data_IF_535774835252
#
_entry.id   IF_535774835252
#
_cell.length_a   1.000
_cell.length_b   1.000
_cell.length_c   1.000
_cell.angle_alpha   90.00
_cell.angle_beta   90.00
_cell.angle_gamma   90.00
#
_symmetry.space_group_name_H-M   'P 1'
#
loop_
_entity.id
_entity.type
_entity.pdbx_description
1 polymer ?
#
# COMPACT_ATOMS: atom_id res chain seq x y z
N UNK A 1 -17.51 17.38 -3.96
CA UNK A 1 -16.21 18.06 -3.22
C UNK A 1 -15.43 17.25 -3.19
N UNK A 2 -13.70 17.98 -3.54
CA UNK A 2 -12.82 16.78 -3.76
C UNK A 2 -12.30 16.70 -2.47
N UNK A 3 -11.51 15.79 -2.37
CA UNK A 3 -10.97 15.47 -0.72
C UNK A 3 -9.68 14.90 -1.29
N UNK A 4 -8.75 15.38 -0.32
CA UNK A 4 -7.22 14.62 -0.40
C UNK A 4 -6.97 13.83 0.94
N UNK A 5 -5.90 12.69 0.60
CA UNK A 5 -5.36 11.95 2.13
C UNK A 5 -4.14 11.84 2.27
N UNK A 6 -3.58 11.46 3.00
CA UNK A 6 -2.25 11.00 3.34
C UNK A 6 -2.18 9.52 3.86
N UNK A 7 -1.62 8.64 3.60
CA UNK A 7 -1.24 7.82 4.44
C UNK A 7 0.12 7.58 4.49
N UNK A 8 0.78 7.07 5.86
CA UNK A 8 2.42 6.46 6.02
C UNK A 8 2.09 5.42 6.61
N UNK A 9 3.46 4.26 5.81
CA UNK A 9 3.26 3.13 6.92
C UNK A 9 5.02 3.08 7.02
N UNK A 10 5.46 2.36 8.04
CA UNK A 10 6.91 1.63 8.18
C UNK A 10 6.32 0.06 8.72
N UNK A 11 7.28 -0.68 7.99
CA UNK A 11 7.65 -2.04 8.09
C UNK A 11 9.40 -2.19 9.01
N UNK A 12 9.22 -2.88 9.48
CA UNK A 12 10.70 -3.49 10.34
C UNK A 12 11.23 -4.98 8.79
N UNK A 13 12.19 -4.39 8.69
CA UNK A 13 13.35 -5.37 7.54
C UNK A 13 13.32 -6.86 8.27
N UNK A 14 13.81 -7.56 8.25
CA UNK A 14 13.93 -9.02 8.73
C UNK A 14 14.43 -9.91 7.64
N UNK A 15 15.72 -10.88 8.21
CA UNK A 15 15.76 -11.80 7.05
C UNK A 15 14.54 -12.57 6.39
N UNK A 16 14.79 -12.23 4.99
CA UNK A 16 13.75 -13.43 4.47
C UNK A 16 14.51 -13.72 3.09
N UNK A 17 13.41 -14.04 2.07
CA UNK A 17 13.54 -14.76 0.80
C UNK A 17 12.55 -13.91 0.13
N UNK A 18 11.79 -12.79 0.27
CA UNK A 18 10.83 -12.40 -0.29
C UNK A 18 10.64 -11.15 0.57
N UNK A 19 10.10 -9.48 -0.64
CA UNK A 19 9.24 -8.82 0.14
C UNK A 19 8.10 -8.61 -1.03
N UNK A 20 7.41 -8.40 -0.32
CA UNK A 20 5.80 -8.02 -1.16
C UNK A 20 5.72 -6.64 -1.25
N UNK A 21 5.82 -5.71 -2.32
CA UNK A 21 5.21 -4.40 -2.54
C UNK A 21 4.42 -4.38 -3.83
N UNK A 22 3.43 -3.39 -3.19
CA UNK A 22 1.85 -3.14 -4.12
C UNK A 22 1.91 -4.50 -4.68
N UNK A 23 1.63 -5.82 -3.78
CA UNK A 23 1.01 -6.84 -3.79
C UNK A 23 1.65 -8.06 -4.78
N UNK A 24 2.80 -7.46 -5.41
CA UNK A 24 4.07 -8.14 -6.05
C UNK A 24 5.10 -8.56 -4.96
N UNK A 25 5.32 -10.03 -5.24
CA UNK A 25 6.08 -10.65 -5.02
C UNK A 25 7.82 -9.97 -5.21
N UNK A 26 8.21 -9.79 -4.64
CA UNK A 26 10.00 -9.61 -5.29
C UNK A 26 11.03 -10.21 -4.30
N UNK A 27 11.72 -11.20 -5.10
CA UNK A 27 13.18 -11.86 -4.37
C UNK A 27 13.90 -10.47 -3.50
N UNK A 28 14.31 -11.18 -2.74
CA UNK A 28 15.05 -10.52 -1.51
C UNK A 28 15.77 -11.49 -0.67
N UNK A 29 16.86 -11.03 0.49
CA UNK A 29 16.99 -10.82 1.47
C UNK A 29 16.42 -10.64 2.76
N UNK A 30 15.47 -10.15 2.57
CA UNK A 30 14.75 -9.16 3.24
C UNK A 30 13.39 -9.48 3.16
N UNK A 31 12.23 -10.05 4.08
CA UNK A 31 11.07 -9.68 4.06
C UNK A 31 10.48 -8.74 5.19
N UNK A 32 9.96 -8.08 5.45
CA UNK A 32 8.47 -7.50 6.14
C UNK A 32 7.91 -7.77 7.46
N UNK A 33 8.49 -7.13 8.35
CA UNK A 33 8.00 -8.03 9.74
C UNK A 33 6.35 -7.06 9.99
N UNK A 34 4.72 -7.91 9.81
CA UNK A 34 3.63 -7.33 9.63
C UNK A 34 2.70 -8.32 10.15
N UNK A 35 1.79 -7.96 10.46
CA UNK A 35 0.34 -8.88 10.97
C UNK A 35 -0.25 -10.01 9.46
N UNK A 36 -0.22 -8.93 8.78
CA UNK A 36 -0.49 -9.04 7.15
C UNK A 36 0.48 -10.03 6.21
N UNK A 37 0.34 -10.06 4.78
CA UNK A 37 2.01 -9.98 4.14
C UNK A 37 2.80 -9.09 4.31
N UNK A 38 2.87 -7.51 5.66
CA UNK A 38 3.87 -6.86 5.00
C UNK A 38 3.74 -5.48 4.18
N UNK A 39 2.41 -5.82 3.61
CA UNK A 39 3.09 -4.75 2.25
C UNK A 39 2.48 -3.81 2.29
N UNK A 40 3.96 -2.73 2.85
CA UNK A 40 3.96 -1.40 3.27
C UNK A 40 3.30 -0.18 2.42
N UNK A 41 3.40 -0.42 0.85
CA UNK A 41 2.74 0.41 -0.11
C UNK A 41 1.58 0.31 -0.47
N UNK A 42 0.77 -0.96 0.23
CA UNK A 42 -0.97 -1.36 -0.11
C UNK A 42 -1.37 -0.73 1.70
N UNK A 43 -1.10 -0.46 2.61
CA UNK A 43 -1.10 -0.06 3.89
C UNK A 43 -1.17 0.99 3.65
N UNK A 44 -0.39 1.96 3.11
CA UNK A 44 -0.28 3.48 3.10
C UNK A 44 -1.41 3.98 1.72
N UNK A 45 -1.56 3.13 1.41
CA UNK A 45 -2.75 3.12 -0.14
C UNK A 45 -3.83 3.57 1.15
N UNK A 46 -4.13 2.09 1.73
CA UNK A 46 -5.58 2.04 2.90
C UNK A 46 -5.34 3.04 3.51
N UNK A 47 -4.89 3.31 4.36
CA UNK A 47 -4.70 4.89 5.17
C UNK A 47 -5.20 6.10 4.54
N UNK A 48 -4.20 5.99 3.31
CA UNK A 48 -4.50 7.44 2.70
C UNK A 48 -6.14 7.68 2.14
N UNK A 49 -6.71 6.22 1.87
CA UNK A 49 -8.20 6.58 1.19
C UNK A 49 -8.99 6.75 2.27
N UNK A 50 -9.03 5.59 3.47
CA UNK A 50 -9.44 5.96 4.84
C UNK A 50 -9.41 7.61 5.42
N UNK A 51 -8.58 8.03 5.64
CA UNK A 51 -8.34 9.18 6.06
C UNK A 51 -8.80 10.31 5.03
N UNK A 52 -8.99 10.12 3.70
CA UNK A 52 -9.57 11.14 2.61
C UNK A 52 -11.46 10.95 3.11
N UNK A 53 -11.52 9.95 3.03
CA UNK A 53 -13.07 9.66 3.11
C UNK A 53 -13.63 10.02 4.82
N UNK A 54 -12.81 10.11 5.82
CA UNK A 54 -12.69 10.39 7.09
C UNK A 54 -13.76 8.67 7.79
N UNK A 55 -13.12 7.88 7.19
CA UNK A 55 -13.82 6.61 8.13
C UNK A 55 -12.78 6.43 8.63
N UNK A 56 -11.77 6.61 8.98
CA UNK A 56 -10.57 6.22 10.62
C UNK A 56 -9.64 5.60 9.56
N UNK A 57 -8.95 4.73 10.05
CA UNK A 57 -7.51 4.13 9.67
C UNK A 57 -7.94 2.37 9.45
N UNK A 58 -6.34 1.65 8.83
CA UNK A 58 -6.19 0.44 8.62
C UNK A 58 -6.43 -0.55 9.47
N UNK A 59 -5.85 -0.03 10.98
CA UNK A 59 -6.49 -1.03 12.27
C UNK A 59 -7.45 -0.97 12.63
N UNK A 60 -8.42 -0.13 12.48
CA UNK A 60 -9.87 0.18 12.58
C UNK A 60 -10.67 -1.09 12.12
N UNK A 61 -10.44 -1.27 10.56
CA UNK A 61 -10.95 -2.52 10.22
C UNK A 61 -10.25 -3.04 9.89
N UNK A 62 -9.07 -4.04 10.60
CA UNK A 62 -8.15 -4.70 10.43
C UNK A 62 -7.49 -5.20 11.48
N UNK A 63 -7.85 -4.98 12.80
CA UNK A 63 -7.31 -5.20 13.95
C UNK A 63 -5.99 -6.01 14.09
N UNK A 64 -5.12 -6.16 14.61
CA UNK A 64 -3.64 -6.64 14.59
C UNK A 64 -3.84 -7.95 15.31
N UNK A 65 -4.45 -7.99 16.27
CA UNK A 65 -5.24 -8.40 17.68
C UNK A 65 -6.31 -10.00 16.58
N UNK A 66 -6.88 -9.91 15.36
CA UNK A 66 -7.89 -10.16 14.92
C UNK A 66 -6.59 -11.91 14.13
N UNK A 67 -7.10 -12.54 14.88
CA UNK A 67 -6.44 -13.58 13.89
C UNK A 67 -7.11 -14.06 12.36
N UNK A 68 -8.23 -13.66 11.90
CA UNK A 68 -9.03 -13.56 10.77
C UNK A 68 -7.69 -13.01 9.66
N UNK A 69 -7.50 -11.89 10.23
CA UNK A 69 -5.82 -11.32 9.52
C UNK A 69 -4.59 -11.84 9.31
N UNK A 70 -4.71 -12.61 9.92
CA UNK A 70 -2.99 -13.07 10.47
C UNK A 70 -2.65 -13.50 8.81
N UNK A 71 -1.50 -12.98 7.97
CA UNK A 71 -1.05 -13.97 6.93
C UNK A 71 -2.08 -13.61 5.66
N UNK A 72 -3.11 -12.97 5.77
CA UNK A 72 -4.21 -12.08 4.69
C UNK A 72 -3.44 -11.51 3.73
N UNK A 73 -3.36 -11.78 1.95
CA UNK A 73 -2.95 -10.56 1.42
C UNK A 73 -3.38 -9.23 1.23
N UNK A 74 -2.27 -8.26 1.56
CA UNK A 74 -2.91 -6.81 1.44
C UNK A 74 -4.01 -6.82 0.32
N UNK A 75 -3.64 -7.13 -1.13
CA UNK A 75 -4.75 -6.62 -2.01
C UNK A 75 -6.36 -6.84 -1.69
N UNK A 76 -6.69 -8.18 -0.75
CA UNK A 76 -7.64 -8.22 -0.13
C UNK A 76 -7.91 -7.15 0.36
N UNK A 77 -7.38 -6.77 1.24
CA UNK A 77 -7.55 -5.74 2.58
C UNK A 77 -7.89 -4.29 1.46
N UNK A 78 -7.12 -4.17 0.90
CA UNK A 78 -7.14 -3.37 -0.22
C UNK A 78 -8.72 -2.98 -1.19
N UNK A 79 -9.00 -4.74 -1.12
CA UNK A 79 -10.78 -4.51 -2.11
C UNK A 79 -11.61 -4.05 -1.17
N UNK A 80 -11.52 -4.85 0.00
CA UNK A 80 -12.85 -4.54 0.88
C UNK A 80 -12.64 -2.93 1.38
N UNK A 81 -11.78 -1.99 1.33
CA UNK A 81 -11.80 -0.63 1.63
C UNK A 81 -11.92 0.04 -0.03
N UNK A 82 -11.79 -0.73 -1.01
CA UNK A 82 -12.26 0.20 -2.37
C UNK A 82 -14.42 -0.01 -2.26
N UNK A 83 -14.00 -1.53 -1.95
CA UNK A 83 -15.88 -1.31 -1.53
C UNK A 83 -16.77 -0.75 -0.49
N UNK A 84 -15.72 -0.33 0.55
CA UNK A 84 -16.46 0.61 1.46
C UNK A 84 -16.56 1.97 1.07
N UNK A 85 -15.74 2.42 0.15
CA UNK A 85 -15.62 3.61 -0.40
C UNK A 85 -16.43 4.10 -1.34
N UNK A 86 -16.86 2.98 -2.71
CA UNK A 86 -18.12 3.04 -3.31
C UNK A 86 -19.40 2.75 -2.47
N UNK A 87 -19.53 2.14 -1.36
CA UNK A 87 -20.59 2.23 -0.92
C UNK A 87 -20.88 3.61 0.09
N UNK A 88 -19.99 4.40 0.10
CA UNK A 88 -20.09 5.81 0.83
C UNK A 88 -19.52 6.98 -0.33
N UNK A 89 -20.61 6.33 -1.55
CA UNK A 89 -20.16 7.08 -3.21
C UNK A 89 -18.86 8.09 -3.07
N UNK A 90 -17.64 7.83 -2.97
CA UNK A 90 -16.53 8.13 -3.23
C UNK A 90 -15.94 7.15 -4.72
N UNK A 91 -14.40 8.05 -5.43
CA UNK A 91 -14.24 7.40 -6.22
C UNK A 91 -13.24 8.26 -6.06
N UNK A 92 -12.14 7.12 -6.52
CA UNK A 92 -10.81 7.41 -6.52
C UNK A 92 -10.25 8.04 -7.58
N UNK A 93 -9.67 9.53 -7.78
CA UNK A 93 -9.56 10.02 -9.04
C UNK A 93 -7.62 10.26 -9.60
N UNK A 94 -7.00 9.88 -8.35
CA UNK A 94 -5.79 9.44 -8.28
C UNK A 94 -4.58 9.11 -7.48
N UNK A 95 -3.57 8.36 -7.45
CA UNK A 95 -2.88 8.32 -6.31
C UNK A 95 -1.38 8.56 -6.39
N UNK A 96 -0.68 9.06 -5.98
CA UNK A 96 0.31 9.23 -6.22
C UNK A 96 1.44 8.40 -4.47
N UNK A 97 2.17 8.22 -5.12
CA UNK A 97 2.86 7.26 -3.75
C UNK A 97 4.62 7.42 -4.02
N UNK A 98 5.10 7.22 -2.70
CA UNK A 98 7.00 7.16 -2.60
C UNK A 98 6.96 6.41 -1.80
N UNK A 99 8.02 5.28 -2.30
CA UNK A 99 8.29 4.24 -1.58
C UNK A 99 10.55 4.59 -1.44
N UNK A 100 10.08 4.33 -0.23
CA UNK A 100 11.39 4.60 0.56
C UNK A 100 12.33 3.39 1.00
N UNK A 101 13.17 2.44 0.17
CA UNK A 101 13.55 1.19 0.33
C UNK A 101 14.86 1.47 -0.51
N UNK A 102 16.01 0.97 0.14
CA UNK A 102 17.57 0.93 -0.09
C UNK A 102 17.79 -0.51 -0.68
N UNK A 103 17.05 -1.76 -0.62
CA UNK A 103 16.95 -2.83 -0.87
C UNK A 103 15.84 -4.12 -0.57
N UNK A 104 15.47 -4.90 -1.70
CA UNK A 104 15.67 -4.79 -3.42
C UNK A 104 15.70 -3.41 -4.11
N UNK A 105 16.42 -3.46 -5.10
CA UNK A 105 15.79 -2.35 -6.30
C UNK A 105 14.56 -2.71 -6.77
N UNK A 106 13.57 -1.62 -6.52
CA UNK A 106 12.05 -1.47 -7.07
C UNK A 106 12.00 -1.58 -8.19
N UNK A 107 13.19 -0.25 -8.63
CA UNK A 107 12.66 0.12 -10.39
C UNK A 107 12.35 -0.86 -11.41
N UNK A 108 12.94 -2.08 -11.64
CA UNK A 108 12.28 -2.71 -12.74
C UNK A 108 10.65 -3.59 -12.02
N UNK A 109 9.92 -3.04 -11.25
CA UNK A 109 8.89 -3.96 -10.46
C UNK A 109 7.62 -2.54 -10.91
N UNK A 110 8.20 -1.77 -11.14
CA UNK A 110 7.11 -0.29 -11.11
C UNK A 110 6.19 -0.71 -11.87
N UNK A 111 6.23 -1.08 -13.15
CA UNK A 111 5.10 -1.22 -13.86
C UNK A 111 4.23 -2.34 -13.88
N UNK A 112 4.60 -3.30 -13.08
CA UNK A 112 4.09 -4.96 -13.00
C UNK A 112 3.04 -4.36 -11.24
N UNK A 113 3.75 -3.25 -10.84
CA UNK A 113 3.12 -2.87 -9.69
C UNK A 113 2.00 -2.04 -9.97
N UNK A 114 2.00 -1.32 -11.03
CA UNK A 114 1.14 -0.47 -11.61
C UNK A 114 0.19 -1.19 -12.07
N UNK A 115 0.26 -2.09 -12.56
CA UNK A 115 -0.93 -3.17 -13.60
C UNK A 115 -1.76 -3.92 -12.62
N UNK A 116 -0.91 -4.21 -11.69
CA UNK A 116 -1.43 -4.95 -10.39
C UNK A 116 -2.53 -3.90 -9.72
N UNK A 117 -2.15 -2.97 -9.39
CA UNK A 117 -2.87 -1.97 -8.02
C UNK A 117 -3.52 -0.53 -8.99
N UNK A 118 -3.60 -0.54 -10.12
CA UNK A 118 -4.79 0.50 -10.94
C UNK A 118 -5.79 -0.28 -11.37
N UNK A 119 -6.23 -1.28 -11.55
CA UNK A 119 -7.28 -2.10 -11.60
C UNK A 119 -8.16 -2.62 -10.72
N UNK A 120 -7.39 -2.70 -9.26
CA UNK A 120 -7.90 -3.20 -7.93
C UNK A 120 -8.68 -1.46 -7.25
N UNK A 121 -8.20 -0.61 -7.83
CA UNK A 121 -8.68 0.64 -7.32
C UNK A 121 -9.55 1.67 -8.45
N UNK A 122 -9.37 0.45 -9.46
CA UNK A 122 -10.89 0.98 -10.54
C UNK A 122 -10.51 2.66 -11.45
N UNK A 123 -8.67 2.60 -10.98
CA UNK A 123 -8.06 4.06 -11.83
C UNK A 123 -7.36 3.27 -13.31
N UNK A 124 -7.24 4.50 -13.80
CA UNK A 124 -6.43 4.31 -14.92
C UNK A 124 -4.92 4.02 -14.71
N UNK A 125 -3.75 3.32 -15.17
CA UNK A 125 -2.62 3.48 -14.46
C UNK A 125 -1.90 4.46 -14.95
N UNK A 126 -1.84 5.29 -15.68
CA UNK A 126 -1.36 6.64 -16.18
C UNK A 126 -1.81 7.40 -14.74
N UNK A 127 -3.06 7.23 -13.83
CA UNK A 127 -3.63 7.89 -12.67
C UNK A 127 -2.91 7.47 -11.29
N UNK A 128 -1.79 6.06 -11.12
CA UNK A 128 -1.21 5.59 -10.50
C UNK A 128 0.50 5.76 -10.38
N UNK A 129 0.77 6.71 -10.01
CA UNK A 129 2.53 7.53 -9.73
C UNK A 129 3.33 6.58 -8.68
N UNK A 130 4.42 6.16 -8.65
CA UNK A 130 4.67 5.36 -7.95
C UNK A 130 6.71 5.90 -7.88
N UNK A 131 6.95 6.77 -7.13
CA UNK A 131 8.44 7.51 -6.96
C UNK A 131 9.50 6.32 -6.12
N UNK A 132 10.49 6.56 -6.07
CA UNK A 132 11.51 5.32 -5.84
C UNK A 132 12.11 6.39 -4.93
N UNK A 133 12.82 6.25 -4.00
CA UNK A 133 14.04 6.61 -2.70
C UNK A 133 14.55 5.66 -2.63
N UNK A 134 16.18 5.60 -2.57
CA UNK A 134 17.33 4.95 -1.78
C UNK A 134 17.76 5.26 -0.95
N UNK A 135 17.55 5.68 0.46
CA UNK A 135 18.37 5.89 1.49
C UNK A 135 19.25 5.04 1.76
N UNK A 136 20.61 5.59 2.13
CA UNK A 136 21.69 5.09 2.94
C UNK A 136 21.41 4.04 4.05
N UNK A 137 20.37 4.08 4.73
CA UNK A 137 20.19 3.92 5.91
C UNK A 137 19.09 2.26 5.55
N UNK A 138 19.37 1.09 6.42
CA UNK A 138 18.49 0.10 5.98
C UNK A 138 17.17 0.40 6.45
N UNK A 139 15.83 0.55 5.82
CA UNK A 139 14.50 0.75 6.57
C UNK A 139 13.57 0.68 5.08
N UNK A 140 12.41 0.51 5.32
CA UNK A 140 11.73 0.85 4.16
C UNK A 140 9.98 1.71 4.79
N UNK A 141 9.85 2.66 4.41
CA UNK A 141 9.25 3.61 4.41
C UNK A 141 8.25 3.75 2.95
N UNK A 142 6.99 4.23 2.87
CA UNK A 142 6.00 3.90 1.63
C UNK A 142 5.17 5.07 2.60
N UNK A 143 5.13 6.34 1.47
CA UNK A 143 3.86 7.32 1.46
C UNK A 143 3.12 7.23 0.45
N UNK A 144 1.96 7.10 0.75
CA UNK A 144 0.68 7.52 -0.60
C UNK A 144 -0.24 8.63 -0.35
N UNK A 145 0.10 9.43 -0.79
CA UNK A 145 -1.34 11.56 -1.41
C UNK A 145 -2.24 10.67 -2.17
N UNK A 146 -3.06 11.30 -1.75
CA UNK A 146 -4.66 10.81 -2.40
C UNK A 146 -5.05 12.05 -3.18
N UNK A 147 -6.31 11.85 -4.34
CA UNK A 147 -7.08 12.94 -4.28
C UNK A 147 -8.74 11.87 -4.99
N UNK A 148 -9.75 11.75 -3.65
CA UNK A 148 -11.14 11.81 -4.31
C UNK A 148 -11.87 12.48 -4.78
#
# INVERSE_FOLDING_TARGET
MIRTGIGYDVHKLEKGDKLVVGGISIPSNYKSVGHSDGDTLIHAIIDSLLGAANLGDIGKYFPSDDEKWKGCSSDRLLIDIIQELKMNNYEIINIDTTIILRKPIIGPYIDEIKQKLAPLMGISENLSLIHISEPTRLGMISYAVFCL
#
